data_IF_407526770119
#
_entry.id   IF_407526770119
#
_cell.length_a   1.000
_cell.length_b   1.000
_cell.length_c   1.000
_cell.angle_alpha   90.00
_cell.angle_beta   90.00
_cell.angle_gamma   90.00
#
_symmetry.space_group_name_H-M   'P 1'
#
loop_
_entity.id
_entity.type
_entity.pdbx_description
1 polymer ?
#
# COMPACT_ATOMS: atom_id res chain seq x y z
N UNK A 1 19.51 -4.83 14.55
CA UNK A 1 20.77 -3.64 13.46
C UNK A 1 21.26 -4.41 12.89
N UNK A 2 20.99 -5.05 11.35
CA UNK A 2 22.26 -5.67 10.55
C UNK A 2 22.05 -4.69 9.03
N UNK A 3 23.58 -4.30 8.86
CA UNK A 3 23.43 -2.96 8.23
C UNK A 3 22.85 -3.37 6.54
N UNK A 4 22.45 -2.32 5.75
CA UNK A 4 21.43 -2.59 4.69
C UNK A 4 22.49 -1.89 3.99
N UNK A 5 23.73 -2.42 3.55
CA UNK A 5 24.78 -1.40 2.51
C UNK A 5 24.96 -2.91 1.34
N UNK A 6 24.05 -2.46 0.55
CA UNK A 6 24.09 -2.74 -1.29
C UNK A 6 25.10 -3.31 -1.71
N UNK A 7 25.62 -4.46 -1.48
CA UNK A 7 27.06 -4.43 -1.85
C UNK A 7 27.33 -4.13 -3.98
N UNK A 8 28.14 -2.59 -4.18
CA UNK A 8 28.13 -2.23 -5.42
C UNK A 8 29.05 -3.06 -5.77
N UNK A 9 28.52 -4.39 -6.96
CA UNK A 9 28.80 -5.31 -8.08
C UNK A 9 29.44 -4.43 -9.17
N UNK A 10 30.27 -3.80 -9.39
CA UNK A 10 30.87 -3.71 -10.93
C UNK A 10 31.21 -4.79 -11.32
N UNK A 11 30.08 -5.87 -12.19
CA UNK A 11 30.01 -6.66 -13.20
C UNK A 11 28.75 -6.82 -14.37
N UNK A 12 29.04 -6.99 -15.13
CA UNK A 12 28.11 -6.90 -16.40
C UNK A 12 27.10 -7.65 -15.96
N UNK A 13 25.67 -7.76 -15.94
CA UNK A 13 24.49 -7.97 -16.24
C UNK A 13 23.25 -7.30 -15.86
N UNK A 14 21.61 -7.35 -16.21
CA UNK A 14 21.18 -6.06 -15.99
C UNK A 14 20.63 -6.06 -14.45
N UNK A 15 21.20 -5.59 -13.42
CA UNK A 15 20.52 -6.06 -11.98
C UNK A 15 20.13 -4.89 -12.08
N UNK A 16 18.40 -5.24 -12.31
CA UNK A 16 16.79 -4.58 -12.13
C UNK A 16 17.03 -4.03 -10.88
N UNK A 17 16.87 -2.68 -10.24
CA UNK A 17 15.92 -2.55 -8.74
C UNK A 17 15.13 -3.01 -8.77
N UNK A 18 14.48 -3.61 -7.44
CA UNK A 18 12.76 -3.47 -7.28
C UNK A 18 12.04 -2.64 -8.07
N UNK A 19 11.22 -2.66 -8.21
CA UNK A 19 10.21 -1.94 -8.69
C UNK A 19 9.62 -0.87 -7.46
N UNK A 20 10.39 0.23 -7.44
CA UNK A 20 9.83 1.00 -6.39
C UNK A 20 8.24 1.38 -5.75
N UNK A 21 7.43 0.27 -6.06
CA UNK A 21 5.75 0.49 -5.54
C UNK A 21 5.57 -1.30 -4.85
N UNK A 22 6.08 -1.83 -4.62
CA UNK A 22 6.26 -3.41 -4.56
C UNK A 22 7.34 -3.48 -2.87
N UNK A 23 6.51 -4.39 -1.74
CA UNK A 23 6.93 -4.67 -0.45
C UNK A 23 7.87 -5.76 -1.03
N UNK A 24 7.68 -6.77 -1.85
CA UNK A 24 8.27 -8.23 -1.73
C UNK A 24 9.49 -7.18 -2.99
N UNK A 25 10.58 -7.87 -2.41
CA UNK A 25 11.73 -7.86 -3.25
C UNK A 25 12.42 -9.03 -3.76
N UNK A 26 12.59 -9.40 -5.20
CA UNK A 26 12.21 -10.47 -6.05
C UNK A 26 11.87 -10.45 -7.45
N UNK A 27 12.10 -11.74 -8.00
CA UNK A 27 12.14 -11.71 -9.57
C UNK A 27 10.33 -11.71 -9.89
N UNK A 28 10.01 -11.02 -10.83
CA UNK A 28 8.55 -10.68 -11.11
C UNK A 28 7.52 -11.79 -11.43
N UNK A 29 6.09 -12.36 -10.68
CA UNK A 29 5.48 -13.44 -11.01
C UNK A 29 4.89 -13.43 -12.50
N UNK A 30 5.01 -14.18 -13.20
CA UNK A 30 4.14 -14.68 -14.34
C UNK A 30 3.27 -15.06 -14.33
N UNK A 31 1.63 -14.48 -14.14
CA UNK A 31 0.80 -15.32 -13.97
C UNK A 31 -0.04 -16.01 -15.52
N UNK A 32 -0.49 -17.17 -15.28
CA UNK A 32 -1.34 -17.54 -16.38
C UNK A 32 -2.65 -17.23 -16.35
N UNK A 33 -2.95 -16.44 -15.29
CA UNK A 33 -4.22 -16.37 -15.05
C UNK A 33 -5.12 -15.65 -14.25
N UNK A 34 -5.76 -14.55 -14.16
CA UNK A 34 -6.01 -13.43 -13.37
C UNK A 34 -7.77 -13.62 -13.12
N UNK A 35 -8.01 -13.13 -12.03
CA UNK A 35 -9.87 -13.11 -11.58
C UNK A 35 -10.13 -11.72 -10.76
N UNK A 36 -10.33 -11.18 -11.54
CA UNK A 36 -10.69 -9.43 -10.74
C UNK A 36 -11.77 -9.13 -11.50
N UNK A 37 -12.66 -7.92 -11.08
CA UNK A 37 -13.09 -7.07 -11.85
C UNK A 37 -12.90 -5.85 -12.30
N UNK A 38 -12.86 -5.56 -13.93
CA UNK A 38 -12.24 -4.70 -13.94
C UNK A 38 -12.53 -3.21 -14.08
N UNK A 39 -13.86 -2.82 -12.91
CA UNK A 39 -14.03 -1.75 -12.57
C UNK A 39 -14.62 -1.69 -11.28
N UNK A 40 -13.02 -0.98 -10.73
CA UNK A 40 -13.78 -0.66 -9.08
C UNK A 40 -14.29 0.58 -8.98
N UNK A 41 -15.26 0.51 -8.11
CA UNK A 41 -16.13 2.16 -7.72
C UNK A 41 -15.07 3.00 -7.16
N UNK A 42 -13.98 3.07 -6.15
CA UNK A 42 -12.96 3.32 -5.60
C UNK A 42 -11.70 2.63 -6.12
N UNK A 43 -10.71 3.41 -6.72
CA UNK A 43 -9.35 2.85 -6.42
C UNK A 43 -8.74 2.21 -5.14
N UNK A 44 -8.04 1.71 -4.55
CA UNK A 44 -7.37 1.31 -3.41
C UNK A 44 -5.78 2.49 -3.30
N UNK A 45 -5.66 2.88 -4.32
CA UNK A 45 -4.47 3.69 -4.30
C UNK A 45 -4.52 4.78 -3.82
N UNK A 46 -5.52 5.45 -4.44
CA UNK A 46 -6.00 6.99 -4.63
C UNK A 46 -6.85 6.93 -3.21
N UNK A 47 -7.06 5.91 -2.16
CA UNK A 47 -7.91 5.59 -0.77
C UNK A 47 -7.02 5.33 -0.07
N UNK A 48 -5.63 4.92 -0.25
CA UNK A 48 -4.57 4.83 0.69
C UNK A 48 -3.53 6.34 0.46
N UNK A 49 -3.79 7.21 -0.37
CA UNK A 49 -2.60 8.32 -0.55
C UNK A 49 -2.73 8.96 1.09
N UNK A 50 -1.90 10.06 1.00
CA UNK A 50 -1.68 10.54 2.76
C UNK A 50 -1.81 12.24 2.29
N UNK A 51 -2.35 12.50 3.20
CA UNK A 51 -2.51 14.40 3.48
C UNK A 51 -1.25 14.45 2.80
N UNK A 52 0.26 14.42 3.09
CA UNK A 52 1.22 14.83 2.53
C UNK A 52 1.90 14.98 1.37
N UNK A 53 0.95 13.64 0.47
CA UNK A 53 1.36 13.39 -0.73
C UNK A 53 0.14 14.24 -1.95
N UNK A 54 -1.14 15.18 -0.81
CA UNK A 54 -1.81 15.86 -1.80
C UNK A 54 -0.98 16.81 -1.50
N UNK A 55 -0.14 17.06 -0.58
CA UNK A 55 -0.19 18.68 -0.48
C UNK A 55 1.38 18.78 -1.61
N UNK A 56 2.10 17.75 -1.46
CA UNK A 56 3.34 17.60 -3.02
C UNK A 56 2.70 17.72 -4.17
N UNK A 57 1.30 16.99 -4.37
CA UNK A 57 1.31 17.39 -5.28
C UNK A 57 0.42 18.52 -6.04
N UNK A 58 -0.29 19.82 -4.91
CA UNK A 58 -0.92 20.88 -5.10
C UNK A 58 0.69 21.70 -5.42
N UNK A 59 1.34 21.62 -5.00
CA UNK A 59 2.59 22.20 -4.99
C UNK A 59 3.18 21.82 -6.40
N UNK A 60 3.38 20.78 -6.99
CA UNK A 60 3.37 20.75 -8.23
C UNK A 60 2.55 20.67 -9.12
N UNK A 61 1.42 21.21 -8.95
CA UNK A 61 0.56 21.61 -9.59
C UNK A 61 -0.39 20.38 -10.67
N UNK A 62 -0.14 19.23 -10.21
CA UNK A 62 -0.52 17.76 -9.89
C UNK A 62 -2.04 17.37 -10.08
N UNK A 63 -3.10 17.22 -10.49
CA UNK A 63 -4.35 17.40 -9.74
C UNK A 63 -4.42 15.70 -9.44
N UNK A 64 -4.10 15.67 -8.00
CA UNK A 64 -4.54 13.56 -7.27
C UNK A 64 -6.28 13.52 -7.44
N UNK A 65 -6.64 12.70 -7.34
CA UNK A 65 -8.39 12.16 -7.31
C UNK A 65 -8.24 12.14 -5.57
N UNK A 66 -9.12 12.56 -4.81
CA UNK A 66 -9.25 12.67 -3.51
C UNK A 66 -10.60 11.86 -3.45
N UNK A 67 -10.63 10.74 -2.34
CA UNK A 67 -11.53 9.63 -2.48
C UNK A 67 -12.69 10.56 -0.90
N UNK A 68 -13.21 11.23 -0.80
CA UNK A 68 -14.13 12.01 0.29
C UNK A 68 -14.59 10.79 0.98
N UNK A 69 -14.99 11.40 2.64
CA UNK A 69 -15.51 9.80 3.66
C UNK A 69 -16.71 9.33 3.01
N UNK A 70 -17.77 9.87 2.47
CA UNK A 70 -18.61 9.24 2.17
C UNK A 70 -18.76 8.51 1.33
N UNK A 71 -17.69 8.77 0.40
CA UNK A 71 -17.71 7.43 -0.79
C UNK A 71 -16.48 6.43 -0.21
N UNK A 72 -16.32 6.70 1.03
CA UNK A 72 -15.46 5.47 1.38
C UNK A 72 -16.29 4.80 2.83
N UNK A 73 -17.31 5.18 2.98
CA UNK A 73 -18.31 4.59 3.82
C UNK A 73 -19.46 4.01 2.98
N UNK A 74 -19.58 4.48 2.10
CA UNK A 74 -20.46 3.47 0.49
C UNK A 74 -19.92 2.53 0.17
N UNK A 75 -18.63 2.40 0.14
CA UNK A 75 -17.46 1.05 -0.61
C UNK A 75 -16.82 1.07 0.36
N UNK A 76 -17.15 0.34 2.15
CA UNK A 76 -16.08 0.57 2.49
C UNK A 76 -15.52 -1.00 2.47
N UNK A 77 -16.21 -1.72 1.87
CA UNK A 77 -14.90 -3.11 1.16
C UNK A 77 -14.28 -3.16 0.99
N UNK A 78 -14.05 -1.44 0.08
CA UNK A 78 -12.66 -1.41 -0.61
C UNK A 78 -11.72 -0.66 0.10
N UNK A 79 -12.38 0.36 0.72
CA UNK A 79 -11.71 1.27 1.74
C UNK A 79 -10.84 0.15 2.82
N UNK A 80 -11.24 -0.70 3.54
CA UNK A 80 -10.46 -1.35 4.40
C UNK A 80 -9.37 -2.52 3.69
N UNK A 81 -9.51 -2.01 2.40
CA UNK A 81 -7.94 -2.91 1.71
C UNK A 81 -6.59 -2.17 1.77
N UNK A 82 -6.71 -1.17 2.09
CA UNK A 82 -5.99 0.25 2.04
C UNK A 82 -4.69 -0.54 3.26
N UNK A 83 -3.26 -0.35 2.76
CA UNK A 83 -2.79 -0.73 4.23
C UNK A 83 -2.30 -0.37 5.55
N UNK A 84 -2.70 1.12 5.44
CA UNK A 84 -3.13 1.79 6.55
C UNK A 84 -4.63 1.25 7.16
N UNK A 85 -5.54 1.14 6.88
CA UNK A 85 -6.74 0.33 7.65
C UNK A 85 -6.34 -1.11 7.78
N UNK A 86 -5.56 -1.98 7.08
CA UNK A 86 -5.57 -3.05 7.69
C UNK A 86 -4.09 -3.30 8.71
N UNK A 87 -3.39 -2.28 8.65
CA UNK A 87 -2.67 -2.26 9.82
C UNK A 87 -3.49 -1.20 11.17
N UNK A 88 -4.27 -0.75 10.98
CA UNK A 88 -5.39 -0.47 11.98
C UNK A 88 -6.49 -1.60 12.65
N UNK A 89 -7.18 -2.07 11.92
CA UNK A 89 -7.77 -3.73 12.09
C UNK A 89 -6.91 -4.43 13.00
N UNK A 90 -5.70 -4.57 12.59
CA UNK A 90 -4.76 -5.66 12.90
C UNK A 90 -3.83 -5.63 14.49
N UNK A 91 -4.24 -4.14 14.42
CA UNK A 91 -3.34 -3.41 16.02
C UNK A 91 -4.70 -3.51 16.90
N UNK A 92 -5.49 -2.96 16.35
CA UNK A 92 -6.89 -3.18 17.30
C UNK A 92 -7.30 -4.43 17.84
N UNK A 93 -7.54 -5.37 17.03
CA UNK A 93 -7.36 -6.64 17.06
C UNK A 93 -6.69 -7.04 18.32
N UNK A 94 -5.34 -6.76 18.08
CA UNK A 94 -3.97 -7.30 18.96
C UNK A 94 -4.21 -6.48 20.70
N UNK A 95 -5.18 -5.67 20.33
CA UNK A 95 -5.17 -4.67 22.01
C UNK A 95 -6.30 -5.44 22.76
N UNK A 96 -7.80 -6.31 21.76
CA UNK A 96 -8.57 -6.93 22.36
C UNK A 96 -8.12 -8.15 22.85
N UNK A 97 -7.29 -8.51 22.05
CA UNK A 97 -6.66 -10.31 22.56
C UNK A 97 -5.75 -9.86 23.86
N UNK A 98 -5.09 -8.81 24.49
CA UNK A 98 -4.35 -8.60 25.28
C UNK A 98 -5.09 -8.46 26.50
N UNK A 99 -6.12 -7.37 25.82
CA UNK A 99 -7.17 -7.19 27.42
C UNK A 99 -7.98 -8.26 27.96
N UNK A 100 -7.81 -9.32 26.84
CA UNK A 100 -8.91 -10.09 27.42
C UNK A 100 -8.21 -11.65 28.09
N UNK A 101 -6.78 -11.69 27.55
CA UNK A 101 -6.16 -12.32 28.10
C UNK A 101 -5.21 -12.20 29.29
N UNK A 102 -5.69 -10.74 30.02
CA UNK A 102 -4.41 -10.19 31.04
C UNK A 102 -5.47 -9.09 31.83
N UNK A 103 -6.64 -8.95 31.73
CA UNK A 103 -7.75 -8.47 32.30
C UNK A 103 -8.83 -9.44 33.05
#
# INVERSE_FOLDING_TARGET
MRDRRWPSTSRGGHGRSPPGGCWLEGDELQSQRIRADLKLPISVEDAGRSAEEFAIAESKGVPLVHVGQDTRLDYRVIDVRTLANQAIFRIQHHVENIALKYG
#
